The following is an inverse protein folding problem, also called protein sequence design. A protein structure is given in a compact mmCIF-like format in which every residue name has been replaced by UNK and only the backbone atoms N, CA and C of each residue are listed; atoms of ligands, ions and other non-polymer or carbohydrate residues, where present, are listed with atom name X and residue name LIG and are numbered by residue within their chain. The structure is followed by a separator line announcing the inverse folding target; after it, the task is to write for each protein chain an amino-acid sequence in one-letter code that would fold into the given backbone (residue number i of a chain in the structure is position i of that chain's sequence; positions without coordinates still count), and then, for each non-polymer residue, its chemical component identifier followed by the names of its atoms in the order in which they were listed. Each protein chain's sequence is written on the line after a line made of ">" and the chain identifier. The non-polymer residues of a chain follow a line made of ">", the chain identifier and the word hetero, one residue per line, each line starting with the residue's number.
data_IF_800524351587
#
_entry.id   IF_800524351587
#
_cell.length_a   1.000
_cell.length_b   1.000
_cell.length_c   1.000
_cell.angle_alpha   90.00
_cell.angle_beta   90.00
_cell.angle_gamma   90.00
#
_symmetry.space_group_name_H-M   'P 1'
#
loop_
_entity.id
_entity.type
_entity.pdbx_description
1 polymer ?
#
# COMPACT_ATOMS: atom_id res chain seq x y z
N UNK A 1 12.64 5.13 5.79
CA UNK A 1 12.37 3.50 6.16
C UNK A 1 10.23 4.02 6.39
N UNK A 2 9.82 3.24 5.22
CA UNK A 2 8.06 3.47 5.71
C UNK A 2 7.56 2.36 5.35
N UNK A 3 5.92 3.08 5.29
CA UNK A 3 5.30 1.59 4.87
C UNK A 3 4.88 1.45 3.56
N UNK A 4 5.35 0.14 2.99
CA UNK A 4 4.41 -0.41 1.32
C UNK A 4 3.45 -1.22 1.91
N UNK A 5 2.35 -0.53 1.11
CA UNK A 5 1.12 -1.41 0.36
C UNK A 5 1.10 -1.56 -0.90
N UNK A 6 0.70 -3.07 -1.10
CA UNK A 6 0.37 -3.59 -2.20
C UNK A 6 -0.96 -3.80 -2.33
N UNK A 7 -1.55 -3.44 -3.68
CA UNK A 7 -2.86 -4.60 -3.96
C UNK A 7 -2.84 -5.61 -4.02
N UNK A 8 -3.77 -6.37 -3.86
CA UNK A 8 -3.44 -7.98 -3.98
C UNK A 8 -3.77 -9.09 -4.76
N UNK A 9 -4.76 -8.31 -5.64
CA UNK A 9 -4.50 -8.57 -7.14
C UNK A 9 -4.25 -7.04 -7.94
N UNK A 10 -3.07 -7.10 -8.70
CA UNK A 10 -2.88 -6.08 -9.81
C UNK A 10 -3.99 -5.86 -11.01
N UNK A 11 -4.16 -4.44 -11.02
CA UNK A 11 -5.03 -4.77 -12.48
C UNK A 11 -4.35 -5.39 -13.99
N UNK A 12 -5.56 -5.99 -14.69
CA UNK A 12 -5.21 -6.15 -15.33
C UNK A 12 -4.36 -5.09 -17.03
N UNK A 13 -2.99 -5.42 -17.50
CA UNK A 13 -2.12 -4.72 -18.31
C UNK A 13 -1.91 -3.34 -17.87
N UNK A 14 -2.06 -3.61 -16.19
CA UNK A 14 -0.87 -2.44 -15.27
C UNK A 14 1.09 -2.74 -16.10
N UNK A 15 1.21 -3.48 -15.77
CA UNK A 15 2.77 -4.22 -15.80
C UNK A 15 3.16 -3.20 -17.55
N UNK A 16 1.99 -3.92 -18.65
CA UNK A 16 2.40 -3.59 -19.85
C UNK A 16 2.06 -1.64 -19.64
N UNK A 17 1.08 -1.40 -19.34
CA UNK A 17 1.16 0.16 -19.62
C UNK A 17 2.17 1.26 -18.45
N UNK A 18 2.78 0.16 -16.95
CA UNK A 18 4.07 1.10 -16.83
C UNK A 18 5.34 0.67 -17.46
N UNK A 19 5.25 -0.24 -18.39
CA UNK A 19 6.62 -0.25 -19.15
C UNK A 19 6.29 0.50 -20.56
N UNK A 20 4.91 0.81 -20.89
CA UNK A 20 5.12 2.13 -21.86
C UNK A 20 5.28 3.64 -21.67
N UNK A 21 5.17 3.77 -20.17
CA UNK A 21 5.31 5.18 -19.68
C UNK A 21 6.45 4.79 -19.20
N UNK A 22 7.78 4.05 -19.01
CA UNK A 22 8.73 4.05 -18.59
C UNK A 22 9.62 3.74 -19.92
N UNK A 23 8.79 3.12 -20.93
CA UNK A 23 9.83 3.29 -22.18
C UNK A 23 9.33 4.70 -22.57
N UNK A 24 8.29 5.61 -22.34
CA UNK A 24 8.54 7.49 -22.69
C UNK A 24 9.15 8.39 -22.16
N UNK A 25 9.32 7.73 -20.54
CA UNK A 25 10.52 8.63 -19.48
C UNK A 25 12.00 8.18 -19.77
N UNK A 26 12.19 7.20 -20.65
CA UNK A 26 13.52 6.94 -20.97
C UNK A 26 13.99 7.56 -22.08
N UNK A 27 13.12 7.58 -22.87
CA UNK A 27 12.92 8.36 -24.33
C UNK A 27 13.47 10.11 -24.03
N UNK A 28 12.41 10.34 -23.43
CA UNK A 28 12.01 11.63 -22.85
C UNK A 28 13.66 12.20 -22.26
N UNK A 29 14.58 11.18 -21.44
CA UNK A 29 15.67 11.49 -20.66
C UNK A 29 16.62 11.12 -22.06
N UNK A 30 16.92 10.64 -22.47
CA UNK A 30 17.82 10.33 -23.77
C UNK A 30 17.97 11.73 -24.73
N UNK A 31 16.62 12.13 -24.85
CA UNK A 31 16.61 13.55 -25.96
C UNK A 31 16.99 14.71 -24.59
N UNK A 32 16.83 14.81 -23.82
CA UNK A 32 16.96 16.16 -22.96
C UNK A 32 18.88 15.55 -22.99
N UNK A 33 19.60 14.78 -22.71
CA UNK A 33 20.57 14.04 -22.56
C UNK A 33 21.64 14.40 -23.68
N UNK A 34 20.85 13.86 -24.78
CA UNK A 34 21.33 13.95 -25.92
C UNK A 34 21.87 15.29 -26.72
N UNK A 35 21.45 16.27 -26.51
CA UNK A 35 21.83 17.62 -26.49
C UNK A 35 22.96 18.48 -26.40
N UNK A 36 23.71 17.32 -24.65
CA UNK A 36 24.78 18.31 -24.06
C UNK A 36 24.72 19.76 -23.89
N UNK A 37 23.57 20.20 -23.41
CA UNK A 37 23.56 21.64 -22.92
C UNK A 37 23.39 22.01 -21.30
N UNK A 38 23.95 23.22 -21.04
CA UNK A 38 24.16 23.73 -19.60
C UNK A 38 22.86 23.38 -19.05
N UNK A 39 22.68 23.23 -17.86
CA UNK A 39 21.08 22.97 -16.73
C UNK A 39 20.65 24.42 -16.78
N UNK A 40 21.26 25.55 -17.33
CA UNK A 40 20.21 27.08 -17.11
C UNK A 40 19.86 27.33 -18.41
N UNK A 41 20.32 26.30 -19.19
CA UNK A 41 19.79 26.55 -21.11
C UNK A 41 18.22 26.47 -21.09
N UNK A 42 17.28 27.45 -22.13
CA UNK A 42 16.09 27.18 -22.10
C UNK A 42 15.63 26.53 -22.71
N UNK A 43 16.43 25.39 -23.42
CA UNK A 43 16.00 24.46 -23.97
C UNK A 43 16.14 22.79 -23.45
N UNK A 44 16.86 22.93 -22.56
CA UNK A 44 17.36 22.05 -21.23
C UNK A 44 15.95 22.02 -20.34
N UNK A 45 15.91 23.06 -19.94
CA UNK A 45 14.50 23.24 -19.17
C UNK A 45 13.21 23.25 -19.26
N UNK A 46 12.89 23.19 -20.42
CA UNK A 46 11.53 22.97 -21.58
C UNK A 46 11.95 21.25 -21.54
N UNK A 47 13.07 20.59 -21.73
CA UNK A 47 13.11 18.78 -21.90
C UNK A 47 12.85 18.73 -20.64
N UNK A 48 13.01 19.46 -19.60
CA UNK A 48 13.23 18.76 -18.21
C UNK A 48 11.90 18.54 -17.94
N UNK A 49 10.88 19.41 -17.95
CA UNK A 49 9.48 19.60 -17.61
C UNK A 49 8.81 18.08 -18.72
N UNK A 50 9.16 18.00 -20.03
CA UNK A 50 8.79 16.85 -20.81
C UNK A 50 9.47 15.43 -20.15
N UNK A 51 10.43 15.73 -19.44
CA UNK A 51 11.20 14.12 -18.44
C UNK A 51 10.24 14.44 -17.12
N UNK A 52 9.98 15.59 -16.48
CA UNK A 52 8.91 15.32 -14.98
C UNK A 52 7.23 15.09 -15.37
N UNK A 53 7.06 15.29 -16.51
CA UNK A 53 5.65 15.07 -17.41
C UNK A 53 5.68 13.53 -17.45
N UNK A 54 6.63 12.74 -17.99
CA UNK A 54 6.69 11.53 -18.42
C UNK A 54 6.90 10.87 -17.09
N UNK A 55 7.81 11.20 -16.19
CA UNK A 55 8.16 10.42 -14.64
C UNK A 55 6.37 10.12 -14.36
N UNK A 56 5.87 11.69 -13.69
CA UNK A 56 4.21 11.70 -13.42
C UNK A 56 3.37 10.57 -14.05
N UNK A 57 4.00 10.66 -15.89
CA UNK A 57 2.64 9.49 -16.07
C UNK A 57 3.09 7.86 -15.66
N UNK A 58 4.41 7.90 -15.82
CA UNK A 58 4.84 6.76 -15.45
C UNK A 58 4.65 5.93 -14.07
N UNK A 59 4.88 6.94 -13.03
CA UNK A 59 4.50 6.61 -11.73
C UNK A 59 3.01 6.60 -11.24
N UNK A 60 1.89 7.57 -12.45
CA UNK A 60 0.72 7.54 -12.26
C UNK A 60 0.12 6.04 -12.85
N UNK A 61 0.92 5.30 -13.85
CA UNK A 61 0.71 3.81 -14.50
C UNK A 61 0.73 3.13 -13.04
N UNK A 62 1.48 2.76 -11.83
CA UNK A 62 1.77 2.13 -10.91
C UNK A 62 1.10 2.13 -10.08
N UNK A 63 -0.43 2.02 -10.13
CA UNK A 63 -1.63 2.04 -8.93
C UNK A 63 -1.80 0.86 -8.15
N UNK A 64 -0.78 -0.47 -8.31
CA UNK A 64 -0.80 -0.89 -7.22
C UNK A 64 0.16 -0.81 -6.11
N UNK A 65 0.47 0.00 -6.15
CA UNK A 65 1.81 0.40 -4.85
C UNK A 65 1.10 1.88 -4.19
N UNK A 66 1.41 2.01 -2.88
CA UNK A 66 1.16 2.94 -2.11
C UNK A 66 2.08 3.01 -1.04
N UNK A 67 3.06 4.58 -0.93
CA UNK A 67 3.95 4.56 0.07
C UNK A 67 3.97 5.93 0.81
N UNK A 68 3.86 5.57 2.53
CA UNK A 68 3.76 6.39 3.50
C UNK A 68 5.26 6.57 4.43
N UNK A 69 5.58 7.16 4.36
CA UNK A 69 7.34 7.21 5.58
C UNK A 69 6.18 6.84 6.76
N UNK A 70 7.14 6.52 7.90
CA UNK A 70 6.70 6.51 9.13
C UNK A 70 6.03 7.55 9.90
N UNK A 71 6.37 8.63 9.54
CA UNK A 71 5.91 9.74 10.35
C UNK A 71 4.44 9.99 9.58
N UNK A 72 4.38 9.70 8.56
CA UNK A 72 2.94 10.26 7.28
C UNK A 72 1.90 9.11 7.83
N UNK A 73 2.28 7.82 7.92
CA UNK A 73 1.53 6.28 8.40
C UNK A 73 1.14 6.90 9.78
N UNK A 74 2.02 7.15 10.78
CA UNK A 74 1.32 7.78 11.79
C UNK A 74 0.07 8.69 12.05
N UNK A 75 0.11 9.60 11.62
CA UNK A 75 -0.76 10.98 10.92
C UNK A 75 -1.89 10.40 10.24
N UNK A 76 -1.93 9.32 8.81
CA UNK A 76 -2.78 8.91 8.53
C UNK A 76 -3.79 7.66 9.84
N UNK A 77 -3.28 7.23 10.57
CA UNK A 77 -3.94 6.52 11.43
C UNK A 77 -4.36 7.55 12.69
N UNK A 78 -4.15 8.54 12.54
CA UNK A 78 -4.80 9.42 13.20
C UNK A 78 -6.18 9.79 12.82
N UNK A 79 -6.18 10.64 11.47
CA UNK A 79 -6.63 11.08 10.67
C UNK A 79 -7.92 9.51 10.53
N UNK A 80 -7.51 8.41 10.35
CA UNK A 80 -8.61 7.58 9.98
C UNK A 80 -8.93 6.95 10.88
N UNK A 81 -8.43 7.58 12.38
CA UNK A 81 -9.36 7.10 13.62
C UNK A 81 -10.26 8.28 14.20
N UNK A 82 -9.88 9.36 13.61
CA UNK A 82 -10.42 10.43 13.70
C UNK A 82 -12.01 10.46 12.96
N UNK A 83 -11.84 10.02 11.95
CA UNK A 83 -12.45 9.66 10.70
C UNK A 83 -13.74 8.41 10.82
N UNK A 84 -12.98 7.73 12.07
CA UNK A 84 -14.38 6.27 12.19
C UNK A 84 -13.62 5.50 11.24
N UNK A 85 -12.54 5.26 10.42
CA UNK A 85 -11.98 4.45 9.77
C UNK A 85 -11.60 3.36 9.98
N UNK A 86 -10.79 2.96 11.47
CA UNK A 86 -10.50 2.43 12.32
C UNK A 86 -11.58 1.69 13.10
N UNK A 87 -10.76 -0.02 13.43
CA UNK A 87 -11.63 -0.68 14.43
C UNK A 87 -10.63 -1.27 15.04
N UNK A 88 -10.96 -0.97 16.69
CA UNK A 88 -10.33 -1.88 17.39
C UNK A 88 -10.80 -3.16 17.72
N UNK A 89 -9.63 -3.91 17.11
CA UNK A 89 -9.98 -5.35 16.78
C UNK A 89 -8.74 -6.63 17.17
N UNK A 90 -8.65 -7.46 18.04
CA UNK A 90 -7.72 -8.37 18.48
C UNK A 90 -7.72 -9.58 17.17
N UNK A 91 -6.72 -9.58 16.82
CA UNK A 91 -6.46 -10.24 15.77
C UNK A 91 -5.89 -11.75 16.97
N UNK A 92 -6.05 -13.19 15.75
CA UNK A 92 -6.45 -14.48 16.59
C UNK A 92 -4.34 -14.44 16.32
N UNK A 93 -4.30 -15.28 17.65
CA UNK A 93 -2.62 -15.23 17.92
C UNK A 93 -1.74 -15.44 16.90
N UNK A 94 -0.69 -15.39 16.77
CA UNK A 94 0.37 -16.36 15.82
C UNK A 94 0.39 -17.57 15.62
N UNK A 95 0.25 -18.41 14.97
CA UNK A 95 0.88 -19.74 15.01
C UNK A 95 2.02 -19.93 15.10
N UNK A 96 2.32 -20.90 16.46
CA UNK A 96 3.51 -21.26 16.90
C UNK A 96 3.75 -22.26 15.44
N UNK A 97 5.45 -22.53 15.12
CA UNK A 97 5.94 -23.27 13.73
C UNK A 97 5.87 -25.00 14.50
N UNK A 98 6.06 -24.85 15.73
CA UNK A 98 6.25 -26.01 16.34
C UNK A 98 4.63 -26.91 16.88
N UNK A 99 4.00 -26.00 16.43
CA UNK A 99 2.21 -26.72 16.59
C UNK A 99 2.37 -27.63 15.69
N UNK A 100 2.69 -27.03 14.27
CA UNK A 100 2.92 -27.99 13.04
C UNK A 100 4.44 -28.40 12.82
N UNK A 101 4.83 -29.39 13.48
CA UNK A 101 5.95 -29.87 13.47
C UNK A 101 7.31 -28.99 12.94
N UNK A 102 7.27 -28.21 12.77
CA UNK A 102 8.80 -27.31 11.92
C UNK A 102 9.34 -26.47 12.91
N UNK A 103 10.34 -25.96 12.86
CA UNK A 103 10.94 -24.73 13.06
C UNK A 103 10.70 -23.46 12.97
N UNK A 104 11.16 -22.31 13.45
CA UNK A 104 11.11 -21.12 12.56
C UNK A 104 12.12 -21.03 11.60
N UNK A 105 13.50 -21.50 11.67
CA UNK A 105 14.96 -21.68 10.74
C UNK A 105 14.43 -22.64 9.07
N UNK A 106 13.45 -23.35 9.83
CA UNK A 106 13.00 -24.74 8.54
C UNK A 106 12.09 -23.48 7.81
N UNK A 107 11.22 -23.13 8.72
CA UNK A 107 9.87 -22.22 7.83
C UNK A 107 10.66 -20.93 7.21
N UNK A 108 11.51 -20.38 7.87
CA UNK A 108 12.28 -19.57 7.28
C UNK A 108 12.96 -19.77 5.85
N UNK A 109 13.91 -21.08 5.82
CA UNK A 109 14.75 -21.52 5.17
C UNK A 109 13.99 -22.05 3.67
N UNK A 110 12.87 -23.06 4.28
CA UNK A 110 12.17 -23.78 3.05
C UNK A 110 12.07 -23.07 2.02
N UNK A 111 12.02 -23.26 0.81
CA UNK A 111 11.73 -22.70 -0.71
C UNK A 111 10.19 -22.81 -0.53
N UNK A 112 10.26 -21.57 -1.36
CA UNK A 112 8.44 -21.19 -2.04
C UNK A 112 7.87 -22.32 -2.89
N UNK A 113 6.40 -22.24 -2.67
CA UNK A 113 5.41 -23.42 -3.38
C UNK A 113 5.87 -24.84 -2.98
N UNK A 114 5.50 -25.49 -3.89
CA UNK A 114 5.69 -27.17 -3.62
C UNK A 114 6.54 -28.42 -3.25
N UNK A 115 7.48 -27.08 -3.13
CA UNK A 115 9.17 -28.09 -2.95
C UNK A 115 9.60 -27.80 -1.00
N UNK A 116 8.78 -27.40 -0.45
CA UNK A 116 8.30 -27.17 0.73
C UNK A 116 8.36 -28.52 1.74
N UNK A 117 8.83 -28.78 3.21
CA UNK A 117 8.42 -30.06 3.85
C UNK A 117 6.51 -29.76 3.87
N UNK A 118 5.76 -31.04 4.11
CA UNK A 118 4.08 -30.46 4.23
C UNK A 118 4.16 -29.56 6.00
N UNK A 119 4.96 -30.11 6.88
CA UNK A 119 4.74 -29.00 8.06
C UNK A 119 4.94 -27.74 7.32
N UNK A 120 6.00 -27.32 7.05
CA UNK A 120 6.35 -25.98 6.61
C UNK A 120 4.96 -25.44 6.21
N UNK A 121 4.78 -26.01 5.00
CA UNK A 121 3.40 -25.80 4.12
C UNK A 121 2.10 -25.78 4.80
N UNK A 122 2.04 -26.33 5.90
CA UNK A 122 0.69 -26.41 6.87
C UNK A 122 0.81 -25.04 7.98
N UNK A 123 2.04 -24.70 8.32
CA UNK A 123 2.39 -22.97 9.46
C UNK A 123 1.86 -22.86 8.26
N UNK A 124 2.89 -22.09 6.76
CA UNK A 124 2.98 -21.29 6.04
C UNK A 124 1.33 -21.10 5.76
N UNK A 125 0.14 -22.22 5.60
CA UNK A 125 -1.30 -21.85 5.56
C UNK A 125 -1.67 -20.86 6.34
N UNK A 126 -1.51 -21.70 7.66
CA UNK A 126 -1.95 -21.35 8.91
C UNK A 126 -1.61 -20.00 9.32
N UNK A 127 -0.28 -19.41 8.91
CA UNK A 127 -0.05 -17.95 9.12
C UNK A 127 -0.61 -17.16 7.95
N UNK A 128 -0.77 -17.25 6.90
CA UNK A 128 -1.23 -16.78 5.68
C UNK A 128 -3.32 -16.23 6.27
N UNK A 129 -3.55 -17.34 6.60
CA UNK A 129 -4.78 -17.50 7.37
C UNK A 129 -4.65 -16.44 8.28
N UNK A 130 -4.27 -16.18 9.52
CA UNK A 130 -4.16 -15.31 10.56
C UNK A 130 -3.99 -13.78 9.93
N UNK A 131 -2.68 -13.70 8.62
CA UNK A 131 -2.55 -12.28 8.25
C UNK A 131 -4.02 -11.64 7.36
N UNK A 132 -4.55 -13.08 6.52
CA UNK A 132 -5.85 -12.50 5.99
C UNK A 132 -7.26 -12.30 6.67
N UNK A 133 -6.83 -12.45 8.05
CA UNK A 133 -8.01 -12.55 9.39
C UNK A 133 -9.02 -11.28 9.05
N UNK A 134 -10.00 -11.27 9.39
CA UNK A 134 -11.09 -10.25 9.25
C UNK A 134 -11.94 -10.81 9.89
N UNK A 135 -12.81 -9.96 11.28
CA UNK A 135 -13.81 -9.89 12.12
C UNK A 135 -15.06 -10.29 11.01
N UNK A 136 -16.13 -11.19 11.64
CA UNK A 136 -17.35 -11.56 10.60
C UNK A 136 -17.80 -10.08 10.27
N UNK A 137 -17.83 -9.56 10.73
CA UNK A 137 -18.73 -7.87 11.17
C UNK A 137 -17.78 -6.69 10.96
N UNK A 138 -17.32 -6.40 10.00
CA UNK A 138 -15.87 -5.21 10.00
C UNK A 138 -16.51 -4.34 10.11
N UNK A 139 -16.47 -3.45 11.44
CA UNK A 139 -16.46 -2.24 11.40
C UNK A 139 -16.23 -1.32 10.85
N UNK A 140 -14.59 -1.45 10.53
CA UNK A 140 -13.60 -0.54 10.09
C UNK A 140 -12.35 -1.10 9.41
N UNK A 141 -11.14 -0.28 9.58
CA UNK A 141 -10.20 -0.94 8.81
C UNK A 141 -9.21 -1.76 10.11
N UNK A 142 -9.37 -2.86 10.70
CA UNK A 142 -8.67 -2.74 11.81
C UNK A 142 -6.84 -2.58 11.90
N UNK A 143 -7.14 -1.86 13.32
CA UNK A 143 -6.36 -0.68 13.33
C UNK A 143 -4.55 -1.05 13.75
N UNK A 144 -4.46 -2.85 13.79
CA UNK A 144 -3.08 -2.96 14.05
C UNK A 144 -2.60 -3.72 13.03
N UNK A 145 -3.71 -4.00 11.31
CA UNK A 145 -2.88 -4.51 10.07
C UNK A 145 -2.41 -2.87 9.71
N UNK A 146 -2.54 -1.53 10.29
CA UNK A 146 -1.57 -0.34 10.00
C UNK A 146 -0.60 0.01 10.71
N UNK A 147 -0.01 -0.91 11.20
CA UNK A 147 0.44 -0.60 12.80
C UNK A 147 1.79 -1.00 12.83
N UNK A 148 1.97 -2.29 11.97
CA UNK A 148 3.54 -3.65 12.15
C UNK A 148 4.10 -4.22 10.75
N UNK A 149 4.37 -5.24 11.07
CA UNK A 149 5.92 -5.60 9.43
C UNK A 149 4.92 -6.59 9.16
N UNK A 150 4.04 -7.61 9.65
CA UNK A 150 3.38 -8.89 9.38
C UNK A 150 3.29 -9.00 8.44
N UNK A 151 3.17 -8.55 7.53
CA UNK A 151 2.47 -8.04 6.03
C UNK A 151 0.85 -8.34 6.34
N UNK A 152 -0.13 -8.03 7.03
CA UNK A 152 -1.54 -7.85 7.35
C UNK A 152 -2.02 -7.52 5.41
N UNK A 153 -3.35 -8.34 5.30
CA UNK A 153 -4.25 -8.16 4.22
C UNK A 153 -5.22 -7.12 4.82
N UNK A 154 -5.39 -6.40 4.50
CA UNK A 154 -6.57 -5.49 4.87
C UNK A 154 -7.96 -5.77 3.67
N UNK A 155 -8.89 -6.15 4.41
CA UNK A 155 -9.56 -6.92 3.22
C UNK A 155 -10.89 -5.60 2.33
N UNK A 156 -11.25 -5.94 1.23
CA UNK A 156 -12.22 -5.50 0.51
C UNK A 156 -13.80 -4.74 1.48
N UNK A 157 -13.93 -5.60 2.54
CA UNK A 157 -14.91 -5.79 3.68
C UNK A 157 -15.08 -4.30 4.32
N UNK A 158 -13.78 -4.18 4.80
CA UNK A 158 -13.01 -3.40 6.15
C UNK A 158 -13.02 -2.44 5.27
N UNK A 159 -11.90 -1.92 3.56
CA UNK A 159 -11.44 -0.76 3.43
C UNK A 159 -13.03 -0.29 2.89
N UNK A 160 -14.44 -0.88 2.48
CA UNK A 160 -15.48 0.02 1.94
C UNK A 160 -16.55 0.17 3.38
N UNK A 161 -16.46 -0.31 4.64
CA UNK A 161 -17.15 0.22 5.91
C UNK A 161 -16.29 1.09 6.39
N UNK A 162 -14.52 1.52 6.14
CA UNK A 162 -13.57 2.45 6.50
C UNK A 162 -14.25 3.66 5.38
N UNK A 163 -14.53 3.61 4.25
CA UNK A 163 -14.74 4.51 3.60
C UNK A 163 -16.62 5.16 3.68
N UNK A 164 -16.74 4.46 3.88
CA UNK A 164 -18.49 4.62 4.59
C UNK A 164 -18.61 5.79 5.42
N UNK A 165 -17.72 5.07 6.92
CA UNK A 165 -17.34 6.19 8.10
C UNK A 165 -17.14 7.48 7.54
N UNK A 166 -16.06 7.35 6.75
CA UNK A 166 -15.39 8.85 6.47
C UNK A 166 -16.19 9.54 5.34
N UNK A 167 -17.19 9.08 4.55
CA UNK A 167 -17.77 9.93 3.60
C UNK A 167 -18.83 10.36 4.65
N UNK A 168 -19.44 9.64 5.87
CA UNK A 168 -20.69 10.25 6.84
C UNK A 168 -20.01 10.84 8.09
N UNK A 169 -18.42 10.95 8.14
CA UNK A 169 -18.06 12.03 9.19
C UNK A 169 -17.76 13.35 8.34
N UNK A 170 -17.09 12.81 7.22
CA UNK A 170 -17.33 14.13 5.75
C UNK A 170 -18.54 15.03 5.77
N UNK A 171 -19.39 14.26 6.13
CA UNK A 171 -21.41 14.87 5.91
C UNK A 171 -21.28 15.75 6.85
N UNK A 172 -21.08 14.99 8.12
CA UNK A 172 -21.53 15.62 9.31
C UNK A 172 -20.61 17.30 10.20
N UNK A 173 -19.47 17.11 9.05
CA UNK A 173 -18.61 18.09 9.46
C UNK A 173 -17.87 18.64 8.69
N UNK A 174 -18.05 19.03 7.30
CA UNK A 174 -17.07 19.19 6.32
C UNK A 174 -16.11 20.55 6.47
N UNK A 175 -16.63 21.57 7.31
CA UNK A 175 -15.51 22.31 8.05
C UNK A 175 -14.14 21.87 9.12
N UNK A 176 -14.27 20.79 9.06
CA UNK A 176 -13.33 20.10 10.14
C UNK A 176 -12.27 19.56 9.03
N UNK A 177 -12.71 19.07 7.39
CA UNK A 177 -12.23 18.57 6.35
C UNK A 177 -10.65 19.62 6.36
N UNK A 178 -11.25 20.80 6.11
CA UNK A 178 -10.39 22.03 5.81
C UNK A 178 -8.94 22.45 7.08
N UNK A 179 -9.45 21.99 8.11
CA UNK A 179 -8.37 22.25 9.38
C UNK A 179 -7.64 20.70 9.13
N UNK A 180 -7.79 19.98 9.37
CA UNK A 180 -7.17 18.49 8.91
C UNK A 180 -6.58 18.08 8.10
N UNK A 181 -7.08 18.56 7.10
CA UNK A 181 -6.37 17.89 5.83
C UNK A 181 -5.57 18.77 4.75
N UNK A 182 -5.38 19.95 5.19
CA UNK A 182 -5.03 20.96 4.84
C UNK A 182 -3.37 20.77 5.02
N UNK A 183 -2.90 20.10 5.38
CA UNK A 183 -1.71 19.64 5.30
C UNK A 183 -1.21 18.09 4.86
N UNK A 184 -2.22 17.48 4.93
CA UNK A 184 -2.10 16.18 4.28
C UNK A 184 -2.31 15.90 2.86
N UNK A 185 -1.30 16.48 2.14
CA UNK A 185 -1.56 16.43 1.03
C UNK A 185 -2.02 14.91 -0.22
N UNK A 186 -1.27 13.89 0.39
CA UNK A 186 -1.13 12.81 0.43
C UNK A 186 -2.64 11.86 0.60
N UNK A 187 -3.51 12.57 1.11
CA UNK A 187 -4.44 11.79 2.16
C UNK A 187 -5.88 11.73 0.87
N UNK A 188 -6.16 12.69 -0.28
CA UNK A 188 -6.51 12.24 -1.19
C UNK A 188 -6.57 11.27 -1.89
N UNK A 189 -4.78 11.27 -2.39
CA UNK A 189 -4.60 9.96 -3.09
C UNK A 189 -4.68 8.47 -1.78
N UNK A 190 -4.29 8.72 -0.89
CA UNK A 190 -4.87 7.85 0.23
C UNK A 190 -5.91 7.17 -0.17
N UNK A 191 -7.06 8.30 0.09
CA UNK A 191 -8.65 7.57 -0.16
C UNK A 191 -8.92 7.13 -1.48
N UNK A 192 -8.03 7.81 -2.67
CA UNK A 192 -8.11 7.33 -4.06
C UNK A 192 -7.63 5.55 -4.13
N UNK A 193 -6.47 5.57 -3.45
CA UNK A 193 -5.61 3.93 -3.53
C UNK A 193 -6.93 2.77 -2.74
N UNK A 194 -7.18 3.46 -1.21
CA UNK A 194 -8.30 2.60 -0.70
C UNK A 194 -9.18 2.34 -1.82
N UNK A 195 -10.60 3.21 -2.23
CA UNK A 195 -11.20 2.87 -3.23
C UNK A 195 -10.70 2.08 -4.44
N UNK A 196 -9.70 1.74 -4.94
CA UNK A 196 -9.06 1.37 -5.91
C UNK A 196 -8.88 0.10 -5.48
N UNK A 197 -7.84 -0.46 -4.23
CA UNK A 197 -7.83 -1.68 -3.44
C UNK A 197 -9.22 -2.37 -3.45
N UNK A 198 -10.14 -1.88 -2.52
CA UNK A 198 -11.55 -2.48 -2.71
C UNK A 198 -11.95 -3.32 -3.81
N UNK A 199 -11.64 -2.54 -5.15
CA UNK A 199 -11.88 -3.51 -6.26
C UNK A 199 -10.81 -4.71 -6.44
N UNK A 200 -9.53 -4.32 -6.27
CA UNK A 200 -8.66 -5.38 -6.38
C UNK A 200 -8.45 -6.16 -5.29
N UNK A 201 -9.23 -6.76 -4.39
CA UNK A 201 -8.90 -7.71 -3.11
C UNK A 201 -8.78 -7.21 -1.87
N UNK A 202 -8.32 -6.28 -1.89
CA UNK A 202 -7.88 -5.67 -0.71
C UNK A 202 -5.88 -4.65 -1.24
N UNK A 203 -5.67 -4.45 0.08
CA UNK A 203 -3.83 -4.70 -0.44
C UNK A 203 -3.71 -5.10 1.27
N UNK A 204 -1.79 -5.63 0.74
CA UNK A 204 -1.16 -6.16 2.17
C UNK A 204 -0.41 -4.89 2.55
N UNK A 205 -0.12 -4.96 3.37
CA UNK A 205 1.02 -3.75 4.22
C UNK A 205 1.85 -4.14 5.04
N UNK A 206 3.04 -3.78 4.72
CA UNK A 206 4.23 -3.89 5.21
C UNK A 206 5.07 -2.80 5.99
N UNK A 207 5.05 -2.88 7.53
CA UNK A 207 5.95 -1.96 7.40
C UNK A 207 7.08 -1.74 8.03
N UNK A 208 7.78 -0.88 8.01
CA UNK A 208 9.72 -1.10 8.60
C UNK A 208 9.76 -2.12 9.28
N UNK A 209 11.12 -2.93 8.71
CA UNK A 209 11.61 -3.83 9.81
C UNK A 209 11.69 -3.95 11.04
N UNK A 210 10.85 -4.57 12.27
CA UNK A 210 11.31 -4.05 13.52
C UNK A 210 12.78 -4.31 13.52
N UNK A 211 13.90 -3.34 13.80
CA UNK A 211 15.14 -3.35 14.35
C UNK A 211 15.40 -3.90 15.76
#
# INVERSE_FOLDING_TARGET
>A
MGYDMYLVRSPEGEDAAYEAASRSFDAAVEHRDGLDLPYDHPQYQALQVEVAHAYDAMEAARTTHFHLTTWEMSECRALMDHFGMLAAAQPPDRPAPEEYGTTPGEAVAAPAGGAAPVAVHRYRKALEARLSWTPPQPEGIAAHKLGGDEGWTVTPGEIRTALTAYETSRAANPALLSEVIEDADWWPAWIGYLKHAAGHGGFRAYGPPVT
#
